data_IF_021428098777
#
_entry.id   IF_021428098777
#
_cell.length_a   1.000
_cell.length_b   1.000
_cell.length_c   1.000
_cell.angle_alpha   90.00
_cell.angle_beta   90.00
_cell.angle_gamma   90.00
#
_symmetry.space_group_name_H-M   'P 1'
#
loop_
_entity.id
_entity.type
_entity.pdbx_description
1 polymer ?
#
# COMPACT_ATOMS: atom_id res chain seq x y z
N UNK A 1 38.21 -34.01 -20.87
CA UNK A 1 37.37 -33.66 -20.45
C UNK A 1 37.33 -32.60 -19.04
N UNK A 2 38.41 -31.96 -18.83
CA UNK A 2 38.20 -31.52 -17.15
C UNK A 2 37.85 -29.77 -18.13
N UNK A 3 38.49 -29.61 -19.38
CA UNK A 3 38.46 -28.25 -19.70
C UNK A 3 37.18 -27.42 -19.85
N UNK A 4 36.09 -28.63 -20.08
CA UNK A 4 34.99 -28.35 -20.17
C UNK A 4 34.00 -27.75 -18.87
N UNK A 5 34.23 -28.84 -18.04
CA UNK A 5 34.09 -28.73 -16.66
C UNK A 5 34.11 -27.46 -15.59
N UNK A 6 34.94 -27.08 -16.20
CA UNK A 6 35.72 -25.85 -15.52
C UNK A 6 35.16 -24.39 -16.31
N UNK A 7 34.91 -24.28 -17.07
CA UNK A 7 34.01 -23.49 -18.14
C UNK A 7 32.68 -23.38 -17.57
N UNK A 8 31.87 -24.57 -17.36
CA UNK A 8 30.49 -24.70 -16.93
C UNK A 8 30.67 -23.93 -15.24
N UNK A 9 31.72 -24.58 -14.59
CA UNK A 9 31.52 -23.76 -13.33
C UNK A 9 31.61 -22.97 -13.36
N UNK A 10 32.51 -22.01 -14.11
CA UNK A 10 32.59 -20.68 -14.00
C UNK A 10 31.67 -19.83 -14.51
N UNK A 11 30.57 -20.41 -15.51
CA UNK A 11 29.37 -19.95 -16.08
C UNK A 11 28.45 -19.70 -14.54
N UNK A 12 28.40 -21.11 -13.97
CA UNK A 12 27.17 -21.14 -12.77
C UNK A 12 27.56 -20.19 -12.12
N UNK A 13 28.90 -20.02 -11.46
CA UNK A 13 29.11 -19.32 -10.44
C UNK A 13 29.05 -17.92 -10.98
N UNK A 14 28.94 -17.26 -11.76
CA UNK A 14 29.39 -16.02 -12.72
C UNK A 14 27.73 -15.61 -12.95
N UNK A 15 26.38 -16.71 -12.99
CA UNK A 15 25.09 -16.49 -13.27
C UNK A 15 24.68 -16.23 -11.50
N UNK A 16 25.11 -17.11 -10.67
CA UNK A 16 24.80 -17.17 -9.18
C UNK A 16 25.38 -15.62 -8.70
N UNK A 17 26.00 -15.20 -9.30
CA UNK A 17 26.25 -13.85 -8.69
C UNK A 17 25.23 -12.26 -9.60
N UNK A 18 24.71 -12.87 -10.53
CA UNK A 18 23.81 -12.16 -11.08
C UNK A 18 22.69 -11.63 -9.87
N UNK A 19 22.61 -11.79 -8.66
CA UNK A 19 22.03 -12.11 -7.62
C UNK A 19 20.69 -11.39 -8.01
N UNK A 20 19.68 -11.94 -7.13
CA UNK A 20 17.86 -11.57 -7.38
C UNK A 20 18.11 -9.80 -6.99
N UNK A 21 17.60 -8.87 -8.59
CA UNK A 21 17.69 -7.65 -8.47
C UNK A 21 16.90 -7.56 -6.99
N UNK A 22 16.87 -6.49 -6.32
CA UNK A 22 15.58 -6.59 -5.39
C UNK A 22 14.82 -5.66 -6.24
N UNK A 23 13.83 -6.54 -7.01
CA UNK A 23 12.61 -5.95 -7.43
C UNK A 23 11.97 -4.74 -6.46
N UNK A 24 12.07 -3.70 -5.94
CA UNK A 24 12.10 -3.32 -5.29
C UNK A 24 10.32 -2.94 -5.96
N UNK A 25 9.04 -3.50 -5.06
CA UNK A 25 7.89 -3.40 -5.59
C UNK A 25 8.00 -1.50 -5.10
N UNK A 26 7.89 -1.11 -6.71
CA UNK A 26 7.25 0.30 -6.87
C UNK A 26 5.85 0.17 -6.18
N UNK A 27 5.86 1.08 -5.41
CA UNK A 27 4.79 1.53 -4.51
C UNK A 27 3.79 2.26 -5.44
N UNK A 28 3.06 0.86 -5.85
CA UNK A 28 1.50 0.76 -7.19
C UNK A 28 0.66 2.48 -6.40
N UNK A 29 0.85 2.45 -5.51
CA UNK A 29 -0.18 3.80 -4.67
C UNK A 29 0.97 5.01 -4.30
N UNK A 30 0.78 6.47 -4.41
CA UNK A 30 1.26 7.31 -3.00
C UNK A 30 0.28 7.59 -2.41
N UNK A 31 0.17 7.98 -1.50
CA UNK A 31 -0.60 8.71 -0.71
C UNK A 31 0.09 9.55 -0.09
N UNK A 32 -0.56 11.18 0.40
CA UNK A 32 -0.55 12.08 0.84
C UNK A 32 -1.51 11.75 2.33
N UNK A 33 -0.90 11.87 3.51
CA UNK A 33 -1.81 11.93 4.47
C UNK A 33 -1.19 12.88 5.06
N UNK A 34 -2.50 13.15 5.84
CA UNK A 34 -2.69 14.43 6.97
C UNK A 34 -3.30 13.76 8.42
N UNK A 35 -2.91 14.39 9.74
CA UNK A 35 -3.92 14.57 10.45
C UNK A 35 -4.02 15.59 11.41
N UNK A 36 -5.37 15.31 12.03
CA UNK A 36 -5.92 16.85 12.03
C UNK A 36 -6.31 16.50 13.39
N UNK A 37 -6.15 17.84 14.28
CA UNK A 37 -6.33 17.46 15.85
C UNK A 37 -7.28 18.60 16.14
N UNK A 38 -8.10 18.33 16.12
CA UNK A 38 -9.30 19.21 17.18
C UNK A 38 -8.58 19.35 18.65
N UNK A 39 -8.63 20.39 18.70
CA UNK A 39 -8.40 21.56 20.32
C UNK A 39 -9.64 22.00 21.00
N UNK A 40 -9.99 21.56 22.13
CA UNK A 40 -10.73 22.34 23.17
C UNK A 40 -10.14 22.95 24.59
N UNK A 41 -9.47 23.88 24.41
CA UNK A 41 -8.55 24.72 25.37
C UNK A 41 -7.34 24.29 25.05
N UNK A 42 -6.72 23.34 26.37
CA UNK A 42 -5.27 22.60 26.12
C UNK A 42 -5.51 21.27 25.70
N UNK A 43 -6.78 20.89 25.68
CA UNK A 43 -6.67 19.31 25.02
C UNK A 43 -7.10 18.90 24.09
N UNK A 44 -6.50 17.85 23.12
CA UNK A 44 -7.05 17.50 22.07
C UNK A 44 -8.56 16.44 21.89
N UNK A 45 -9.29 17.05 21.81
CA UNK A 45 -11.02 16.50 21.54
C UNK A 45 -10.87 15.62 20.69
N UNK A 46 -10.49 15.69 19.15
CA UNK A 46 -10.60 14.74 18.12
C UNK A 46 -9.35 14.87 17.49
N UNK A 47 -8.97 13.10 16.81
CA UNK A 47 -8.65 12.56 15.88
C UNK A 47 -8.75 12.65 14.47
N UNK A 48 -8.74 13.65 13.51
CA UNK A 48 -9.42 12.98 11.91
C UNK A 48 -7.70 12.82 11.25
N UNK A 49 -7.91 12.09 10.11
CA UNK A 49 -7.24 11.55 9.45
C UNK A 49 -7.62 11.91 7.91
N UNK A 50 -6.93 12.70 6.94
CA UNK A 50 -6.42 12.94 5.58
C UNK A 50 -6.30 12.16 4.63
N UNK A 51 -6.50 11.43 3.80
CA UNK A 51 -5.68 10.78 2.51
C UNK A 51 -6.36 11.02 1.50
N UNK A 52 -4.99 11.31 0.73
CA UNK A 52 -5.19 11.77 -0.53
C UNK A 52 -3.97 10.82 -1.50
N UNK A 53 -5.06 10.01 -2.23
CA UNK A 53 -4.32 9.25 -2.67
C UNK A 53 -4.00 9.95 -4.59
N UNK A 54 -2.73 9.02 -4.94
CA UNK A 54 -2.01 9.90 -6.41
C UNK A 54 -3.00 9.72 -7.24
N UNK A 55 -3.33 10.31 -8.45
CA UNK A 55 -4.14 10.28 -9.78
C UNK A 55 -4.11 8.76 -10.45
N UNK A 56 -3.10 8.03 -10.07
CA UNK A 56 -3.26 7.07 -10.82
C UNK A 56 -4.20 5.61 -10.24
N UNK A 57 -3.75 6.11 -9.22
CA UNK A 57 -4.37 4.62 -7.96
C UNK A 57 -6.21 5.60 -8.47
N UNK A 58 -6.36 6.51 -7.93
CA UNK A 58 -8.00 7.05 -8.00
C UNK A 58 -8.86 6.97 -9.37
N UNK A 59 -7.28 7.10 -10.53
CA UNK A 59 -8.35 6.33 -11.85
C UNK A 59 -8.46 5.13 -12.01
N UNK A 60 -7.60 4.03 -11.55
CA UNK A 60 -8.36 2.70 -11.59
C UNK A 60 -8.85 2.50 -10.44
N UNK A 61 -9.27 3.07 -9.42
CA UNK A 61 -10.40 2.31 -8.48
C UNK A 61 -11.94 2.87 -9.26
N UNK A 62 -11.90 4.15 -9.19
CA UNK A 62 -13.17 4.54 -10.17
C UNK A 62 -13.02 3.68 -11.39
N UNK A 63 -12.73 3.31 -12.38
CA UNK A 63 -12.41 2.19 -13.09
C UNK A 63 -12.90 1.05 -12.94
N UNK A 64 -12.78 0.70 -11.52
CA UNK A 64 -13.33 -0.95 -10.90
C UNK A 64 -14.68 -1.20 -10.73
N UNK A 65 -14.83 0.58 -9.91
CA UNK A 65 -15.60 0.56 -8.82
C UNK A 65 -16.95 1.16 -9.16
N UNK A 66 -16.42 2.46 -9.93
CA UNK A 66 -17.95 3.05 -10.43
C UNK A 66 -18.01 1.80 -11.66
N UNK A 67 -19.47 1.00 -11.45
CA UNK A 67 -19.90 0.29 -12.29
C UNK A 67 -21.02 0.66 -13.08
N UNK A 68 -21.64 1.61 -12.74
CA UNK A 68 -22.92 2.55 -13.21
C UNK A 68 -22.45 3.35 -13.72
N UNK A 69 -21.37 4.16 -13.60
CA UNK A 69 -20.76 5.12 -14.74
C UNK A 69 -21.18 6.54 -14.31
N UNK A 70 -21.48 6.59 -13.18
CA UNK A 70 -22.11 8.20 -12.36
C UNK A 70 -21.20 8.74 -12.37
N UNK A 71 -19.43 8.52 -12.18
CA UNK A 71 -18.72 9.39 -11.39
C UNK A 71 -18.68 9.50 -10.26
N UNK A 72 -19.38 9.22 -9.38
CA UNK A 72 -19.30 9.04 -8.18
C UNK A 72 -19.45 7.64 -7.46
N UNK A 73 -19.10 7.22 -6.51
CA UNK A 73 -19.15 5.49 -5.44
C UNK A 73 -20.30 5.87 -5.28
N UNK A 74 -21.41 4.87 -5.30
CA UNK A 74 -22.64 4.50 -5.15
C UNK A 74 -22.38 3.74 -3.50
N UNK A 75 -23.61 4.00 -2.78
CA UNK A 75 -23.28 3.06 -1.28
C UNK A 75 -22.69 1.88 -1.88
N UNK A 76 -23.56 1.05 -2.35
CA UNK A 76 -23.15 -0.74 -2.75
C UNK A 76 -21.06 -0.47 -2.99
N UNK A 77 -21.14 -0.18 -3.99
CA UNK A 77 -19.79 0.03 -4.46
C UNK A 77 -18.65 1.12 -4.01
N UNK A 78 -19.07 1.70 -2.68
CA UNK A 78 -18.47 1.88 -1.34
C UNK A 78 -18.15 0.65 -0.57
N UNK A 79 -19.36 -0.22 -0.46
CA UNK A 79 -19.03 -1.07 0.73
C UNK A 79 -18.27 -2.33 -0.47
N UNK A 80 -18.46 -2.71 -2.28
CA UNK A 80 -17.43 -3.45 -2.26
C UNK A 80 -16.22 -2.83 -1.93
N UNK A 81 -15.37 -1.74 -2.28
CA UNK A 81 -14.45 -1.30 -2.23
C UNK A 81 -13.88 -1.75 -1.07
N UNK A 82 -14.62 -1.45 -0.02
CA UNK A 82 -14.07 -1.09 1.19
C UNK A 82 -13.97 -2.96 1.41
N UNK A 83 -14.68 -3.89 1.31
CA UNK A 83 -14.51 -5.45 1.54
C UNK A 83 -13.55 -5.75 0.84
N UNK A 84 -12.98 -5.41 -0.83
CA UNK A 84 -11.98 -6.26 -1.23
C UNK A 84 -11.04 -5.41 -1.16
N UNK A 85 -10.71 -4.02 -0.37
CA UNK A 85 -9.34 -3.38 -0.59
C UNK A 85 -8.75 -2.73 0.86
N UNK A 86 -9.88 -2.79 1.65
CA UNK A 86 -9.73 -2.21 2.91
C UNK A 86 -9.51 -3.42 4.28
N UNK A 87 -10.66 -3.85 3.67
CA UNK A 87 -10.92 -4.96 4.60
C UNK A 87 -9.68 -6.36 4.99
N UNK A 88 -8.86 -6.57 3.58
CA UNK A 88 -7.87 -7.55 3.69
C UNK A 88 -6.27 -6.55 4.56
N UNK A 89 -6.90 -5.45 4.82
CA UNK A 89 -5.77 -4.71 5.64
C UNK A 89 -5.64 -5.24 6.70
N UNK A 90 -6.83 -5.69 7.23
CA UNK A 90 -6.63 -5.94 8.44
C UNK A 90 -5.27 -7.40 8.86
N UNK A 91 -5.30 -8.02 8.01
CA UNK A 91 -4.73 -8.83 8.08
C UNK A 91 -2.70 -8.92 8.42
N UNK A 92 -3.10 -7.42 7.74
CA UNK A 92 -1.43 -6.88 7.96
C UNK A 92 -1.34 -5.34 9.29
N UNK A 93 -2.17 -5.35 10.15
CA UNK A 93 -2.23 -5.02 10.83
C UNK A 93 -2.11 -3.57 10.85
N UNK A 94 -2.56 -2.93 9.37
CA UNK A 94 -2.26 -1.83 8.71
C UNK A 94 -3.36 -0.64 9.43
N UNK A 95 -3.52 -0.55 10.29
CA UNK A 95 -4.63 0.26 10.85
C UNK A 95 -3.56 1.89 11.51
N UNK A 96 -4.68 2.96 11.62
CA UNK A 96 -4.00 3.99 12.78
C UNK A 96 -4.10 3.34 14.27
N UNK A 97 -2.94 3.81 14.49
CA UNK A 97 -2.84 3.46 16.30
C UNK A 97 -2.51 4.35 17.10
N UNK A 98 -3.29 4.85 18.36
CA UNK A 98 -3.11 6.25 19.31
C UNK A 98 -2.40 5.49 20.44
N UNK A 99 -1.60 6.55 21.27
CA UNK A 99 -0.86 5.86 22.53
C UNK A 99 -1.24 7.11 23.33
N UNK A 100 -1.33 7.06 24.37
CA UNK A 100 -1.67 7.74 25.42
C UNK A 100 -0.57 7.37 26.35
N UNK A 101 0.12 8.50 27.01
CA UNK A 101 0.92 7.68 27.83
C UNK A 101 2.21 6.81 27.79
N UNK A 102 1.96 6.21 26.72
CA UNK A 102 2.89 5.01 26.69
C UNK A 102 1.97 3.75 26.46
N UNK A 103 0.96 4.01 26.47
CA UNK A 103 -0.21 2.66 26.84
C UNK A 103 -0.82 2.94 24.82
N UNK A 104 -1.14 1.65 24.14
CA UNK A 104 -1.72 1.72 23.16
C UNK A 104 -3.25 1.52 23.18
#
# INVERSE_FOLDING_TARGET
>A
MIRGSVIILCIVVLLSTLGAAKVHANPDVWIKGATIFSFEDDKIISIGFDWQFDKYFSSRTISIYDTDQTGFLEPKEVERLREESFDPLKKFDYYVHVWIDGEK
#
